data_IF_599936832412
#
_entry.id   IF_599936832412
#
_cell.length_a   1.000
_cell.length_b   1.000
_cell.length_c   1.000
_cell.angle_alpha   90.00
_cell.angle_beta   90.00
_cell.angle_gamma   90.00
#
_symmetry.space_group_name_H-M   'P 1'
#
loop_
_entity.id
_entity.type
_entity.pdbx_description
1 polymer ?
#
# COMPACT_ATOMS: atom_id res chain seq x y z
N UNK A 1 -16.54 -18.76 2.25
CA UNK A 1 -15.75 -18.58 1.24
C UNK A 1 -14.89 -17.41 1.75
N UNK A 2 -13.61 -17.56 2.24
CA UNK A 2 -12.83 -16.79 2.83
C UNK A 2 -11.69 -16.18 1.94
N UNK A 3 -12.14 -14.79 1.26
CA UNK A 3 -11.05 -14.40 0.49
C UNK A 3 -9.39 -14.12 1.72
N UNK A 4 -9.20 -14.90 2.05
CA UNK A 4 -7.86 -14.61 2.63
C UNK A 4 -6.60 -13.62 1.74
N UNK A 5 -6.80 -12.22 1.68
CA UNK A 5 -5.42 -11.92 1.52
C UNK A 5 -4.48 -12.46 2.35
N UNK A 6 -4.30 -13.54 2.32
CA UNK A 6 -3.13 -14.30 3.51
C UNK A 6 -1.66 -13.55 2.95
N UNK A 7 -1.27 -12.76 3.73
CA UNK A 7 0.02 -12.42 4.07
C UNK A 7 1.42 -13.58 2.88
N UNK A 8 1.15 -12.53 1.43
CA UNK A 8 2.46 -13.84 0.92
C UNK A 8 3.35 -12.57 0.61
N UNK A 9 4.29 -12.55 1.45
CA UNK A 9 5.35 -12.07 1.58
C UNK A 9 6.41 -12.71 0.43
N UNK A 10 5.96 -12.09 -0.85
CA UNK A 10 7.34 -12.20 -1.59
C UNK A 10 8.37 -11.49 -1.40
N UNK A 11 9.21 -12.27 -0.98
CA UNK A 11 10.44 -11.60 0.07
C UNK A 11 11.13 -10.75 -1.02
N UNK A 12 10.27 -9.95 -1.36
CA UNK A 12 10.97 -8.29 -1.56
C UNK A 12 11.87 -7.76 -0.59
N UNK A 13 11.34 -7.09 0.23
CA UNK A 13 12.07 -6.93 1.03
C UNK A 13 13.58 -7.22 1.39
N UNK A 14 14.10 -8.28 1.09
CA UNK A 14 15.28 -8.98 1.14
C UNK A 14 16.02 -8.49 -0.46
N UNK A 15 14.88 -8.24 -1.25
CA UNK A 15 15.70 -7.67 -3.04
C UNK A 15 16.47 -6.55 -2.42
N UNK A 16 16.67 -5.61 -1.64
CA UNK A 16 16.97 -4.17 -1.38
C UNK A 16 16.82 -3.17 -2.40
N UNK A 17 15.39 -3.13 -2.24
CA UNK A 17 14.64 -2.42 -3.00
C UNK A 17 14.29 -1.34 -1.84
N UNK A 18 14.07 0.12 -2.44
CA UNK A 18 13.91 0.84 -1.54
C UNK A 18 12.30 1.10 -1.00
N UNK A 19 12.57 2.02 0.34
CA UNK A 19 11.42 1.86 0.89
C UNK A 19 10.45 3.14 0.23
N UNK A 20 10.67 4.18 -0.47
CA UNK A 20 10.14 5.13 -1.42
C UNK A 20 10.80 4.68 -2.93
N UNK A 21 10.04 5.04 -4.03
CA UNK A 21 9.91 4.72 -5.31
C UNK A 21 10.75 6.22 -5.75
N UNK A 22 11.66 6.21 -6.56
CA UNK A 22 12.43 7.11 -6.79
C UNK A 22 11.17 8.26 -7.93
N UNK A 23 10.69 9.47 -7.18
CA UNK A 23 9.63 9.92 -7.99
C UNK A 23 8.42 10.37 -7.04
N UNK A 24 9.08 9.34 -5.83
CA UNK A 24 7.72 9.31 -5.02
C UNK A 24 7.37 11.13 -4.60
N UNK A 25 6.02 12.01 -4.14
CA UNK A 25 6.56 13.55 -3.50
C UNK A 25 6.75 12.99 -2.56
N UNK A 26 7.28 14.13 -2.00
CA UNK A 26 7.51 13.96 -0.33
C UNK A 26 6.94 14.11 0.85
N UNK A 27 5.86 14.49 0.56
CA UNK A 27 4.41 14.32 1.32
C UNK A 27 3.58 13.38 1.00
N UNK A 28 4.07 12.78 0.26
CA UNK A 28 3.34 11.39 -0.16
C UNK A 28 4.47 9.46 0.58
N UNK A 29 5.37 9.94 1.06
CA UNK A 29 6.35 9.27 1.16
C UNK A 29 5.95 8.64 2.75
N UNK A 30 5.47 9.51 4.00
CA UNK A 30 5.20 8.47 5.02
C UNK A 30 4.03 7.18 4.35
N UNK A 31 2.59 7.56 3.52
CA UNK A 31 2.02 7.00 3.26
C UNK A 31 2.72 5.50 2.27
N UNK A 32 3.74 5.97 1.60
CA UNK A 32 4.18 5.03 0.41
C UNK A 32 4.64 3.92 1.16
N UNK A 33 5.70 4.12 2.33
CA UNK A 33 6.59 3.88 3.02
C UNK A 33 5.39 2.67 4.16
N UNK A 34 4.00 3.31 4.43
CA UNK A 34 3.09 2.62 6.16
C UNK A 34 2.86 1.61 4.56
N UNK A 35 2.32 1.62 3.79
CA UNK A 35 1.82 0.49 2.70
C UNK A 35 2.57 -0.56 2.30
N UNK A 36 3.94 -0.36 2.19
CA UNK A 36 5.06 -0.81 1.42
C UNK A 36 5.57 -1.63 2.72
N UNK A 37 5.88 -1.23 4.02
CA UNK A 37 5.99 -2.33 5.28
C UNK A 37 5.36 -3.38 5.27
N UNK A 38 5.70 -4.05 6.04
CA UNK A 38 4.48 -5.27 6.64
C UNK A 38 4.52 -5.03 8.29
N UNK A 39 3.62 -4.89 8.47
CA UNK A 39 3.10 -4.84 10.32
C UNK A 39 2.73 -6.62 10.83
N UNK A 40 3.77 -7.05 10.58
CA UNK A 40 3.07 -8.58 11.38
C UNK A 40 3.36 -8.82 12.75
N UNK A 41 4.32 -7.63 13.58
CA UNK A 41 4.09 -7.11 14.82
C UNK A 41 4.18 -6.21 15.27
N UNK A 42 3.69 -5.70 16.45
CA UNK A 42 3.54 -4.38 16.97
C UNK A 42 4.95 -3.83 17.64
N UNK A 43 6.35 -4.68 17.18
CA UNK A 43 7.71 -3.88 17.40
C UNK A 43 8.05 -3.21 15.87
N UNK A 44 7.26 -4.07 14.67
CA UNK A 44 7.36 -3.81 13.36
C UNK A 44 6.75 -2.10 13.57
N UNK A 45 5.90 -1.75 14.10
CA UNK A 45 4.66 -0.38 13.75
C UNK A 45 5.13 0.70 15.05
N UNK A 46 5.82 0.17 16.32
CA UNK A 46 6.78 1.37 16.89
C UNK A 46 7.79 1.01 16.39
N UNK A 47 8.80 0.86 15.57
CA UNK A 47 9.60 0.76 15.38
C UNK A 47 9.83 1.93 14.07
N UNK A 48 8.88 1.96 13.28
CA UNK A 48 7.79 2.51 11.91
C UNK A 48 7.13 4.02 12.63
N UNK A 49 6.95 4.16 13.62
CA UNK A 49 6.00 5.42 14.29
C UNK A 49 7.69 6.11 15.21
N UNK A 50 8.35 5.47 15.85
CA UNK A 50 9.70 6.08 16.47
C UNK A 50 10.32 6.51 15.01
N UNK A 51 10.17 5.89 14.07
CA UNK A 51 11.04 6.71 12.95
C UNK A 51 10.31 8.16 12.84
N UNK A 52 9.13 8.30 12.69
CA UNK A 52 8.50 9.30 12.57
C UNK A 52 7.66 10.03 13.37
N UNK A 53 8.62 10.19 15.15
CA UNK A 53 8.55 11.32 16.05
C UNK A 53 7.42 10.80 16.62
N UNK A 54 6.50 10.09 16.17
CA UNK A 54 5.39 9.29 17.40
C UNK A 54 5.90 8.97 18.26
N UNK A 55 4.94 8.77 19.10
CA UNK A 55 5.29 8.02 21.05
C UNK A 55 4.98 6.42 20.74
N UNK A 56 5.77 6.32 21.08
CA UNK A 56 5.82 4.49 21.40
C UNK A 56 5.15 3.60 21.63
N UNK A 57 4.42 4.16 22.89
CA UNK A 57 3.59 3.37 23.96
C UNK A 57 2.15 4.02 23.03
N UNK A 58 1.95 4.97 22.81
CA UNK A 58 0.79 5.31 21.59
C UNK A 58 0.10 4.72 20.70
N UNK A 59 1.84 3.97 20.12
CA UNK A 59 1.84 3.61 18.73
C UNK A 59 1.48 2.00 18.83
N UNK A 60 2.29 1.46 20.01
CA UNK A 60 1.94 0.14 20.40
C UNK A 60 0.32 -0.36 20.68
N UNK A 61 -0.86 1.09 21.18
CA UNK A 61 -1.99 0.46 20.99
C UNK A 61 -2.61 0.50 20.19
N UNK A 62 -2.11 1.22 19.29
CA UNK A 62 -2.54 1.23 17.68
C UNK A 62 -2.69 0.21 16.54
N UNK A 63 -1.44 -0.45 17.20
CA UNK A 63 -0.85 -1.60 16.15
C UNK A 63 -2.24 -2.65 15.56
N UNK A 64 -3.31 -3.22 16.10
CA UNK A 64 -4.41 -3.61 15.39
C UNK A 64 -5.23 -2.76 14.46
N UNK A 65 -5.69 -1.50 14.43
CA UNK A 65 -6.11 -0.61 13.63
C UNK A 65 -5.35 0.01 12.58
N UNK A 66 -3.97 0.25 13.17
CA UNK A 66 -3.19 0.63 12.16
C UNK A 66 -2.84 -0.64 10.84
N UNK A 67 -2.75 -2.03 11.17
CA UNK A 67 -3.02 -2.95 10.30
C UNK A 67 -4.26 -3.35 9.37
N UNK A 68 -5.29 -2.97 10.43
CA UNK A 68 -6.89 -2.90 9.46
C UNK A 68 -6.65 -1.55 8.34
N UNK A 69 -6.72 -0.08 8.44
CA UNK A 69 -6.12 0.52 7.68
C UNK A 69 -5.40 0.55 7.07
N UNK A 70 -4.22 -0.21 7.33
CA UNK A 70 -3.23 -0.65 6.23
C UNK A 70 -3.72 -1.62 5.00
N UNK A 71 -4.84 -2.46 5.76
CA UNK A 71 -5.44 -3.81 4.65
C UNK A 71 -6.38 -3.03 4.04
N UNK A 72 -7.18 -1.95 4.33
CA UNK A 72 -8.41 -1.43 3.92
C UNK A 72 -7.74 -0.53 2.45
N UNK A 73 -6.29 0.00 2.66
CA UNK A 73 -6.00 1.00 1.69
C UNK A 73 -5.46 0.17 0.39
N UNK A 74 -4.68 -1.03 1.29
CA UNK A 74 -3.99 -1.84 -0.26
C UNK A 74 -5.19 -2.46 -1.15
N UNK A 75 -6.28 -2.65 -0.08
CA UNK A 75 -7.14 -3.31 -1.16
C UNK A 75 -8.03 -2.06 -2.24
N UNK A 76 -7.76 -0.65 -1.56
CA UNK A 76 -8.33 0.27 -2.64
C UNK A 76 -6.66 0.47 -3.98
N UNK A 77 -5.93 0.24 -3.57
CA UNK A 77 -4.36 -0.04 -4.60
C UNK A 77 -4.44 -1.24 -5.30
N UNK A 78 -5.36 -2.03 -5.01
CA UNK A 78 -5.61 -3.09 -5.80
C UNK A 78 -6.58 -2.92 -7.38
N UNK A 79 -7.73 -1.86 -6.83
CA UNK A 79 -8.51 -1.48 -7.60
C UNK A 79 -7.55 -0.58 -8.83
N UNK A 80 -6.73 0.58 -8.34
CA UNK A 80 -6.20 1.65 -8.98
C UNK A 80 -5.16 0.85 -10.13
N UNK A 81 -4.81 -0.96 -9.95
CA UNK A 81 -4.18 -1.79 -10.90
C UNK A 81 -5.00 -2.33 -11.49
N UNK A 82 -6.37 -2.87 -11.43
CA UNK A 82 -7.12 -3.77 -11.94
C UNK A 82 -7.18 -4.91 -11.82
N UNK A 83 -6.64 -5.15 -10.21
CA UNK A 83 -6.98 -6.38 -9.38
C UNK A 83 -8.23 -6.56 -8.55
N UNK A 84 -9.02 -7.04 -9.39
CA UNK A 84 -10.55 -7.32 -9.14
C UNK A 84 -10.47 -7.46 -7.42
N UNK A 85 -11.46 -6.76 -6.55
CA UNK A 85 -12.20 -7.27 -5.44
C UNK A 85 -13.18 -6.09 -5.41
N UNK A 86 -14.73 -6.21 -6.02
CA UNK A 86 -16.07 -5.69 -5.99
C UNK A 86 -16.59 -5.72 -4.34
N UNK A 87 -16.48 -6.69 -3.73
CA UNK A 87 -17.52 -6.83 -2.26
C UNK A 87 -15.95 -6.52 -1.18
N UNK A 88 -14.70 -6.38 -1.36
CA UNK A 88 -13.51 -6.21 -0.77
C UNK A 88 -13.39 -4.83 -0.52
N UNK A 89 -13.84 -3.55 -1.28
CA UNK A 89 -13.46 -1.93 -1.74
C UNK A 89 -14.37 -1.72 -0.87
N UNK A 90 -15.77 -1.81 -0.98
CA UNK A 90 -16.59 -1.39 -0.18
C UNK A 90 -16.71 -1.54 1.46
N UNK A 91 -16.04 -2.81 2.44
CA UNK A 91 -15.84 -2.75 3.07
C UNK A 91 -14.60 -2.20 3.78
N UNK A 92 -13.87 -1.74 2.60
CA UNK A 92 -12.33 -1.20 2.98
C UNK A 92 -12.90 0.44 3.24
N UNK A 93 -14.02 0.70 2.08
CA UNK A 93 -14.42 2.21 2.16
C UNK A 93 -15.05 2.15 3.93
N UNK A 94 -15.71 1.06 3.58
CA UNK A 94 -16.54 1.33 5.77
C UNK A 94 -15.46 1.15 6.61
N UNK A 95 -14.47 0.48 6.51
CA UNK A 95 -13.41 0.43 7.54
C UNK A 95 -12.80 1.87 7.63
N UNK A 96 -12.13 2.65 6.80
CA UNK A 96 -11.48 4.01 6.08
C UNK A 96 -12.41 4.97 6.89
N UNK A 97 -13.41 4.84 6.98
CA UNK A 97 -14.54 5.90 7.00
C UNK A 97 -14.74 6.09 8.65
N UNK A 98 -14.79 4.79 8.39
CA UNK A 98 -15.06 4.64 10.46
C UNK A 98 -13.78 5.35 11.17
N UNK A 99 -12.34 4.50 10.57
CA UNK A 99 -11.00 5.05 11.15
C UNK A 99 -10.70 6.72 10.96
N UNK A 100 -11.38 7.39 10.06
CA UNK A 100 -11.41 8.65 9.60
C UNK A 100 -12.37 9.56 10.65
N UNK A 101 -13.50 8.67 11.20
CA UNK A 101 -14.44 9.14 12.20
C UNK A 101 -13.78 9.23 13.52
N UNK A 102 -13.19 8.41 14.07
CA UNK A 102 -12.57 8.15 15.34
C UNK A 102 -11.44 8.42 15.39
N UNK A 103 -10.05 9.26 14.71
CA UNK A 103 -9.14 9.89 14.54
C UNK A 103 -9.51 11.20 14.69
N UNK A 104 -10.94 11.70 14.87
CA UNK A 104 -11.35 12.94 14.57
C UNK A 104 -10.60 13.87 13.63
N UNK A 105 -10.20 13.46 11.98
CA UNK A 105 -9.73 14.42 10.86
C UNK A 105 -10.83 15.48 10.74
N UNK A 106 -9.66 16.87 10.85
CA UNK A 106 -10.66 18.13 10.76
C UNK A 106 -9.90 18.75 10.00
N UNK A 107 -10.86 19.23 8.67
CA UNK A 107 -10.01 20.31 7.61
C UNK A 107 -9.33 21.39 8.44
N UNK A 108 -8.37 22.12 7.49
CA UNK A 108 -7.52 23.36 8.02
C UNK A 108 -7.47 23.84 7.05
N UNK A 109 -7.71 25.46 7.30
CA UNK A 109 -6.67 26.31 6.06
C UNK A 109 -5.16 26.35 6.38
N UNK A 110 -4.18 26.33 5.05
CA UNK A 110 -3.01 26.66 5.38
C UNK A 110 -2.88 27.07 4.31
N UNK A 111 -1.54 27.64 3.87
CA UNK A 111 -1.00 28.23 2.38
C UNK A 111 -1.00 27.67 1.34
N UNK A 112 -1.09 26.33 1.57
CA UNK A 112 -1.30 25.68 0.17
C UNK A 112 -2.95 25.25 -0.13
N UNK A 113 -3.85 25.69 0.50
CA UNK A 113 -5.12 25.55 0.38
C UNK A 113 -5.93 24.99 1.88
N UNK A 114 -6.80 23.68 1.70
CA UNK A 114 -7.09 22.74 2.89
C UNK A 114 -6.67 21.83 2.99
N UNK A 115 -5.93 21.35 4.68
CA UNK A 115 -5.58 20.04 4.91
C UNK A 115 -6.42 19.80 5.69
N UNK A 116 -6.51 17.94 5.29
CA UNK A 116 -6.93 17.49 6.83
C UNK A 116 -6.34 17.17 8.01
N UNK A 117 -6.38 17.21 8.92
CA UNK A 117 -5.21 17.69 9.85
C UNK A 117 -5.36 16.27 11.28
N UNK A 118 -4.41 15.54 11.39
CA UNK A 118 -5.11 14.42 13.04
C UNK A 118 -4.60 15.05 13.77
N UNK A 119 -4.50 15.17 15.36
CA UNK A 119 -4.13 15.38 16.44
C UNK A 119 -3.09 15.17 16.88
N UNK A 120 -2.48 15.55 17.37
CA UNK A 120 -0.90 15.24 17.86
C UNK A 120 -0.92 14.00 18.26
N UNK A 121 0.71 13.65 17.89
CA UNK A 121 1.17 12.13 18.29
C UNK A 121 0.04 10.77 17.40
N UNK A 122 -1.21 11.40 16.49
CA UNK A 122 -1.74 10.48 16.29
C UNK A 122 -1.03 9.89 15.13
N UNK A 123 -0.55 8.23 15.14
CA UNK A 123 0.29 7.83 14.17
C UNK A 123 -0.74 7.10 12.51
N UNK A 124 -1.90 6.70 13.51
CA UNK A 124 -2.96 6.33 12.44
C UNK A 124 -3.56 7.62 11.76
N UNK A 125 -3.80 8.86 12.75
CA UNK A 125 -4.82 9.82 12.12
C UNK A 125 -4.01 10.64 10.72
N UNK A 126 -1.88 10.36 11.07
CA UNK A 126 -1.23 10.99 10.15
C UNK A 126 -1.34 10.03 9.14
N UNK A 127 -1.38 8.87 8.93
CA UNK A 127 -1.50 8.36 7.50
C UNK A 127 -2.70 8.33 6.85
N UNK A 128 -4.05 8.57 7.70
CA UNK A 128 -4.82 8.82 6.76
C UNK A 128 -5.11 9.92 6.63
N UNK A 129 -4.70 11.07 7.23
CA UNK A 129 -4.53 12.43 6.72
C UNK A 129 -3.93 12.37 5.38
N UNK A 130 -2.79 11.41 4.75
CA UNK A 130 -1.80 11.85 3.69
C UNK A 130 -2.49 11.08 2.73
N UNK A 131 -3.16 10.07 3.51
CA UNK A 131 -4.41 9.54 2.18
C UNK A 131 -5.39 9.92 1.45
N UNK A 132 -6.42 10.74 2.47
CA UNK A 132 -6.97 11.92 2.02
C UNK A 132 -6.30 13.10 1.25
N UNK A 133 -5.12 13.60 1.35
CA UNK A 133 -4.71 14.55 0.52
C UNK A 133 -4.19 13.62 -0.66
N UNK A 134 -3.66 12.53 -0.70
CA UNK A 134 -3.64 11.89 -2.15
C UNK A 134 -4.90 11.63 -2.97
N UNK A 135 -6.01 11.42 -2.31
CA UNK A 135 -6.87 11.58 -3.00
C UNK A 135 -7.71 12.69 -3.12
N UNK A 136 -7.75 13.66 -3.02
CA UNK A 136 -7.67 15.45 -2.76
C UNK A 136 -7.38 16.01 -4.25
N UNK A 137 -6.36 15.42 -3.94
CA UNK A 137 -4.92 15.83 -4.79
C UNK A 137 -5.08 15.39 -6.03
N UNK A 138 -5.61 14.12 -6.32
CA UNK A 138 -5.83 13.15 -7.50
C UNK A 138 -4.47 12.68 -7.52
N UNK A 139 -3.57 12.01 -6.76
CA UNK A 139 -2.44 11.42 -6.66
C UNK A 139 -3.16 10.13 -6.39
N UNK A 140 -4.02 9.72 -6.06
CA UNK A 140 -4.75 8.15 -5.08
C UNK A 140 -4.22 7.03 -6.66
N UNK A 141 -5.26 7.10 -7.98
CA UNK A 141 -4.60 6.62 -8.44
C UNK A 141 -3.26 5.88 -9.17
N UNK A 142 -1.98 6.58 -8.52
CA UNK A 142 -0.85 5.85 -8.92
C UNK A 142 -0.30 4.94 -7.20
N UNK A 143 -0.59 5.20 -6.32
CA UNK A 143 -0.52 4.07 -5.50
C UNK A 143 -1.09 2.92 -6.07
N UNK A 144 -0.10 2.00 -6.41
CA UNK A 144 -0.58 0.89 -6.84
C UNK A 144 -0.07 -0.74 -5.98
N UNK A 145 -1.16 -1.77 -6.18
CA UNK A 145 -0.61 -2.99 -5.80
C UNK A 145 0.06 -3.87 -7.09
N UNK A 146 1.21 -4.35 -6.74
CA UNK A 146 1.56 -5.07 -7.77
C UNK A 146 1.22 -6.38 -8.60
N UNK A 147 0.92 -6.05 -9.77
CA UNK A 147 0.08 -7.19 -10.66
C UNK A 147 0.55 -8.65 -10.25
N UNK A 148 1.81 -8.82 -9.68
CA UNK A 148 2.32 -10.31 -9.70
C UNK A 148 1.75 -10.64 -8.75
N UNK A 149 0.91 -11.98 -8.72
CA UNK A 149 0.06 -12.46 -7.50
C UNK A 149 1.30 -13.23 -6.43
N UNK A 150 2.05 -13.42 -6.67
CA UNK A 150 3.33 -13.89 -6.19
C UNK A 150 4.38 -12.40 -5.39
N UNK A 151 3.81 -11.14 -5.67
CA UNK A 151 4.44 -10.13 -4.97
C UNK A 151 3.34 -9.57 -3.98
N UNK A 152 2.05 -9.09 -4.99
CA UNK A 152 1.62 -7.76 -4.08
C UNK A 152 2.51 -6.74 -3.38
N UNK A 153 2.91 -6.28 -3.77
CA UNK A 153 3.69 -5.09 -3.53
C UNK A 153 3.28 -3.39 -3.40
N UNK A 154 2.65 -2.86 -2.75
CA UNK A 154 2.43 -1.46 -2.88
C UNK A 154 3.19 -0.31 -3.32
N UNK A 155 3.78 0.48 -4.16
CA UNK A 155 4.27 1.42 -4.60
C UNK A 155 3.76 2.42 -5.18
N UNK A 156 4.27 3.33 -5.55
CA UNK A 156 3.47 4.94 -6.08
C UNK A 156 4.30 4.85 -7.37
N UNK A 157 3.99 4.93 -8.75
CA UNK A 157 4.22 5.09 -10.05
C UNK A 157 4.13 6.17 -10.28
N UNK A 158 5.22 6.95 -10.20
CA UNK A 158 5.80 8.29 -10.79
C UNK A 158 6.13 8.15 -12.21
N UNK A 159 5.78 7.42 -13.13
CA UNK A 159 6.17 7.43 -14.45
C UNK A 159 5.56 8.64 -15.52
N UNK A 160 5.69 9.09 -15.82
CA UNK A 160 4.85 10.01 -16.71
C UNK A 160 3.35 9.88 -17.16
N UNK A 161 3.18 8.65 -17.38
CA UNK A 161 1.86 8.28 -17.46
C UNK A 161 0.96 7.62 -17.17
N UNK A 162 2.01 7.10 -15.95
CA UNK A 162 1.06 6.30 -14.44
C UNK A 162 0.37 5.18 -15.11
N UNK A 163 1.17 4.64 -15.97
CA UNK A 163 0.74 3.11 -16.73
C UNK A 163 1.79 1.63 -15.96
N UNK A 164 2.79 2.21 -15.04
CA UNK A 164 3.42 0.84 -14.27
C UNK A 164 2.53 0.19 -13.40
N UNK A 165 2.48 -1.46 -14.05
CA UNK A 165 1.75 -2.12 -13.70
C UNK A 165 2.91 -3.59 -12.73
N UNK A 166 3.99 -3.17 -12.06
CA UNK A 166 5.26 -3.74 -11.34
C UNK A 166 5.62 -2.70 -10.91
N UNK A 167 5.48 -3.66 -9.47
CA UNK A 167 6.90 -2.48 -8.39
C UNK A 167 7.95 -2.30 -8.57
N UNK A 168 8.93 -3.40 -9.73
CA UNK A 168 9.67 -2.60 -10.33
C UNK A 168 9.90 -3.70 -11.60
N UNK A 169 10.51 -2.97 -12.60
CA UNK A 169 10.94 -3.30 -13.71
C UNK A 169 11.74 -4.60 -14.07
N UNK A 170 13.14 -4.52 -13.30
CA UNK A 170 13.73 -5.46 -12.98
C UNK A 170 13.71 -5.94 -12.34
N UNK A 171 12.81 -6.38 -11.30
CA UNK A 171 12.29 -7.64 -10.57
C UNK A 171 11.04 -8.46 -11.19
N UNK A 172 10.10 -7.75 -11.13
CA UNK A 172 8.71 -8.11 -11.06
C UNK A 172 8.47 -8.33 -12.74
N UNK A 173 9.05 -7.25 -13.44
CA UNK A 173 8.61 -7.25 -14.92
C UNK A 173 9.73 -8.55 -15.41
N UNK A 174 10.95 -8.10 -14.97
CA UNK A 174 11.30 -9.45 -15.59
C UNK A 174 11.11 -10.77 -15.19
N UNK A 175 10.79 -11.14 -13.76
CA UNK A 175 9.83 -12.22 -13.67
C UNK A 175 8.56 -12.97 -14.53
N UNK A 176 7.95 -11.75 -14.56
CA UNK A 176 6.73 -12.23 -15.27
C UNK A 176 7.13 -12.03 -16.79
N UNK A 177 7.92 -11.66 -17.57
CA UNK A 177 9.15 -12.08 -18.76
C UNK A 177 9.04 -13.26 -18.78
N UNK A 178 10.00 -13.68 -18.18
CA UNK A 178 10.33 -15.65 -17.76
C UNK A 178 9.72 -16.10 -17.61
N UNK A 179 8.07 -15.77 -16.84
CA UNK A 179 6.98 -16.91 -16.28
C UNK A 179 6.54 -17.25 -18.04
N UNK A 180 6.46 -15.82 -18.83
CA UNK A 180 5.78 -16.16 -19.98
C UNK A 180 6.72 -16.45 -21.34
N UNK A 181 7.87 -16.64 -21.21
CA UNK A 181 8.91 -17.31 -21.97
C UNK A 181 8.52 -18.62 -21.67
N UNK A 182 8.76 -19.28 -20.56
CA UNK A 182 8.48 -20.51 -20.52
C UNK A 182 7.60 -21.25 -20.61
N UNK A 183 6.11 -20.56 -20.19
CA UNK A 183 4.70 -21.46 -20.29
C UNK A 183 4.99 -21.68 -22.33
N UNK A 184 5.48 -20.77 -23.09
CA UNK A 184 5.40 -20.83 -24.64
C UNK A 184 6.66 -21.74 -24.69
N UNK A 185 7.31 -22.65 -24.02
CA UNK A 185 8.42 -23.31 -24.26
C UNK A 185 8.12 -24.85 -23.71
N UNK A 186 7.25 -24.97 -23.14
CA UNK A 186 6.64 -26.43 -22.85
C UNK A 186 6.41 -27.04 -24.04
N UNK A 187 6.87 -28.24 -24.01
CA UNK A 187 6.77 -28.78 -25.33
C UNK A 187 5.58 -29.31 -25.09
N UNK A 188 4.78 -30.04 -26.46
CA UNK A 188 3.37 -30.69 -26.48
C UNK A 188 3.30 -31.92 -25.37
N UNK A 189 2.64 -32.32 -24.26
CA UNK A 189 2.16 -33.43 -23.50
C UNK A 189 1.91 -35.25 -24.64
N UNK A 190 2.58 -35.45 -25.17
CA UNK A 190 2.42 -36.69 -25.60
C UNK A 190 1.19 -37.68 -24.99
N UNK A 191 0.00 -37.64 -25.00
CA UNK A 191 -0.95 -38.54 -24.32
C UNK A 191 -0.59 -40.30 -24.81
N UNK A 192 0.24 -40.67 -24.21
CA UNK A 192 0.34 -41.91 -24.77
C UNK A 192 -0.64 -43.31 -24.90
N UNK A 193 -1.39 -43.95 -25.76
CA UNK A 193 -2.26 -44.44 -25.24
C UNK A 193 -2.33 -45.80 -25.13
#
# INVERSE_FOLDING_TARGET
MRYLLYVFTGNIKGTGMPEHREGTPTELRDLESFLWCDFDTTAAWRKWSEQRRFDSHAAEASFKEAGEVQRALRQLEASNNGITASADVSKAMTTLNHAIEQHALRPRITADGVRMHAGPGDAVGHVLQIAIQAMTTCAWPRFKLCRDPACRASFFDASKNGSKIWCSMELCGSRNKMRRHRGKAAPPTQDVV
#
